data_IF_778718256753
#
_entry.id   IF_778718256753
#
_cell.length_a   1.000
_cell.length_b   1.000
_cell.length_c   1.000
_cell.angle_alpha   90.00
_cell.angle_beta   90.00
_cell.angle_gamma   90.00
#
_symmetry.space_group_name_H-M   'P 1'
#
loop_
_entity.id
_entity.type
_entity.pdbx_description
1 polymer ?
#
# COMPACT_ATOMS: atom_id res chain seq x y z
N UNK A 1 35.60 5.68 -19.12
CA UNK A 1 36.41 5.97 -18.02
C UNK A 1 35.81 4.89 -17.23
N UNK A 2 36.76 4.25 -16.82
CA UNK A 2 36.95 2.72 -15.47
C UNK A 2 36.95 3.42 -14.25
N UNK A 3 35.97 2.59 -13.93
CA UNK A 3 36.13 2.01 -12.36
C UNK A 3 35.62 3.11 -10.84
N UNK A 4 34.61 2.45 -10.45
CA UNK A 4 35.01 2.34 -8.49
C UNK A 4 34.26 1.09 -8.34
N UNK A 5 34.79 -0.18 -8.25
CA UNK A 5 34.44 -1.00 -7.58
C UNK A 5 34.84 -1.53 -6.44
N UNK A 6 34.82 -0.84 -4.99
CA UNK A 6 35.84 -1.25 -4.06
C UNK A 6 35.10 -2.70 -2.89
N UNK A 7 36.36 -3.50 -3.33
CA UNK A 7 36.11 -4.61 -2.12
C UNK A 7 36.36 -4.59 -0.77
N UNK A 8 35.30 -4.69 -0.06
CA UNK A 8 35.53 -4.61 1.37
C UNK A 8 36.02 -6.50 1.74
N UNK A 9 36.79 -6.87 2.00
CA UNK A 9 37.27 -8.26 2.31
C UNK A 9 37.98 -8.29 3.49
N UNK A 10 36.92 -8.70 4.30
CA UNK A 10 37.71 -8.82 5.75
C UNK A 10 38.11 -10.40 5.58
N UNK A 11 39.42 -10.21 6.40
CA UNK A 11 40.34 -11.53 6.56
C UNK A 11 40.26 -11.85 8.13
N UNK A 12 39.75 -13.09 8.35
CA UNK A 12 39.38 -13.76 9.58
C UNK A 12 40.91 -14.91 9.95
N UNK A 13 41.48 -14.35 10.74
CA UNK A 13 43.08 -14.93 11.21
C UNK A 13 42.68 -16.42 12.03
N UNK A 14 42.54 -17.26 11.59
CA UNK A 14 42.93 -18.28 12.20
C UNK A 14 43.89 -18.64 13.06
N UNK A 15 43.16 -18.60 14.43
CA UNK A 15 44.22 -19.13 16.04
C UNK A 15 44.11 -20.56 16.06
N UNK A 16 45.26 -21.17 16.60
CA UNK A 16 45.58 -22.22 16.48
C UNK A 16 45.12 -22.59 17.90
N UNK A 17 44.20 -23.21 18.42
CA UNK A 17 44.23 -24.06 19.81
C UNK A 17 44.75 -25.33 19.86
N UNK A 18 45.98 -25.26 21.45
CA UNK A 18 46.21 -26.71 21.70
C UNK A 18 45.33 -27.46 22.54
N UNK A 19 45.52 -28.66 22.28
CA UNK A 19 44.96 -30.25 22.84
C UNK A 19 45.16 -30.20 23.62
N UNK A 20 44.11 -30.30 24.73
CA UNK A 20 43.81 -30.33 26.38
C UNK A 20 42.83 -32.02 26.87
N UNK A 21 43.93 -32.98 26.59
CA UNK A 21 42.55 -34.11 27.15
C UNK A 21 41.64 -34.25 28.63
N UNK A 22 40.93 -33.71 28.02
CA UNK A 22 39.73 -33.91 29.40
C UNK A 22 38.59 -35.49 29.26
N UNK A 23 38.74 -35.39 30.25
CA UNK A 23 37.59 -36.66 30.12
C UNK A 23 36.24 -36.42 30.10
N UNK A 24 35.66 -37.21 29.36
CA UNK A 24 34.23 -36.89 28.38
C UNK A 24 33.13 -37.28 29.76
N UNK A 25 31.94 -35.93 30.24
CA UNK A 25 31.27 -36.81 31.13
C UNK A 25 29.95 -36.86 29.92
N UNK A 26 29.30 -38.27 30.02
CA UNK A 26 27.98 -38.91 29.60
C UNK A 26 27.09 -37.14 29.26
N UNK A 27 26.65 -36.96 28.00
CA UNK A 27 25.93 -36.05 27.72
C UNK A 27 24.27 -36.62 28.00
N UNK A 28 23.44 -36.00 28.91
CA UNK A 28 22.34 -35.72 28.84
C UNK A 28 21.44 -36.28 28.12
N UNK A 29 20.38 -37.12 28.29
CA UNK A 29 19.35 -37.66 27.30
C UNK A 29 18.59 -36.27 26.88
N UNK A 30 18.13 -35.68 24.90
CA UNK A 30 17.93 -35.35 24.45
C UNK A 30 16.45 -34.86 25.47
N UNK A 31 16.19 -33.92 25.84
CA UNK A 31 15.11 -33.40 25.84
C UNK A 31 14.17 -33.04 25.11
N UNK A 32 12.95 -33.64 24.98
CA UNK A 32 12.19 -33.68 23.88
C UNK A 32 11.57 -32.47 23.84
N UNK A 33 12.11 -32.03 22.09
CA UNK A 33 12.02 -30.57 22.33
C UNK A 33 10.13 -30.18 22.28
N UNK A 34 9.77 -29.50 22.91
CA UNK A 34 8.59 -28.97 22.48
C UNK A 34 8.70 -28.36 21.85
N UNK A 35 7.12 -29.21 20.63
CA UNK A 35 6.92 -28.90 19.27
C UNK A 35 6.04 -27.66 19.24
N UNK A 36 7.29 -26.31 19.23
CA UNK A 36 6.47 -25.17 18.66
C UNK A 36 6.64 -25.46 17.40
N UNK A 37 5.11 -25.12 17.32
CA UNK A 37 4.56 -24.48 15.85
C UNK A 37 5.56 -23.97 15.05
N UNK A 38 5.67 -24.09 14.05
CA UNK A 38 6.55 -22.70 13.43
C UNK A 38 5.95 -21.39 13.11
N UNK A 39 6.47 -20.69 13.47
CA UNK A 39 5.72 -19.34 13.34
C UNK A 39 5.28 -19.05 12.00
N UNK A 40 3.39 -19.40 12.16
CA UNK A 40 2.68 -19.31 11.08
C UNK A 40 2.93 -17.92 10.29
N UNK A 41 3.12 -18.51 8.95
CA UNK A 41 3.33 -16.89 7.74
C UNK A 41 2.59 -15.90 8.10
N UNK A 42 2.57 -14.81 8.42
CA UNK A 42 1.88 -13.57 8.40
C UNK A 42 0.67 -13.84 7.25
N UNK A 43 -0.26 -12.92 7.19
CA UNK A 43 -0.66 -13.09 6.06
C UNK A 43 -0.51 -12.10 5.06
N UNK A 44 -0.29 -13.12 3.78
CA UNK A 44 0.16 -12.13 2.18
C UNK A 44 -1.11 -10.94 1.86
N UNK A 45 -0.28 -9.98 1.87
CA UNK A 45 -1.36 -8.82 1.29
C UNK A 45 -0.38 -8.04 0.45
N UNK A 46 -1.00 -8.19 -0.92
CA UNK A 46 -0.93 -7.05 -1.96
C UNK A 46 -0.95 -5.85 -1.68
N UNK A 47 -0.21 -4.80 -2.60
CA UNK A 47 -0.42 -3.15 -2.04
C UNK A 47 0.05 -2.41 -3.74
N UNK A 48 -0.89 -1.90 -4.15
CA UNK A 48 -1.10 -1.91 -5.55
C UNK A 48 -0.67 -0.42 -5.41
N UNK A 49 0.64 0.19 -6.35
CA UNK A 49 1.27 1.45 -6.52
C UNK A 49 0.47 1.72 -7.85
N UNK A 50 1.13 3.34 -7.93
CA UNK A 50 0.57 4.10 -8.88
C UNK A 50 1.90 4.98 -9.42
N UNK A 51 2.95 4.82 -9.61
CA UNK A 51 4.50 5.60 -10.20
C UNK A 51 4.65 5.92 -8.33
N UNK A 52 5.80 6.86 -8.34
CA UNK A 52 6.26 7.34 -7.12
C UNK A 52 6.42 9.05 -7.37
N UNK A 53 5.68 9.67 -6.49
CA UNK A 53 5.46 11.06 -6.51
C UNK A 53 3.69 11.35 -6.34
N UNK A 54 3.31 12.06 -5.40
CA UNK A 54 1.90 12.69 -4.73
C UNK A 54 1.54 13.40 -6.05
N UNK A 55 2.05 14.27 -6.94
CA UNK A 55 1.14 14.47 -7.94
C UNK A 55 1.31 14.30 -9.03
N UNK A 56 1.93 13.20 -9.77
CA UNK A 56 1.85 12.18 -11.24
C UNK A 56 1.92 10.45 -10.57
N UNK A 57 2.20 10.11 -9.16
CA UNK A 57 1.80 8.66 -8.77
C UNK A 57 1.85 8.19 -7.35
N UNK A 58 1.99 7.39 -6.88
CA UNK A 58 1.95 7.52 -5.20
C UNK A 58 2.30 8.45 -4.40
N UNK A 59 1.78 8.60 -3.56
CA UNK A 59 2.10 9.50 -1.83
C UNK A 59 2.35 8.04 -1.11
N UNK A 60 4.36 9.16 -1.22
CA UNK A 60 5.48 8.11 -0.76
C UNK A 60 4.88 7.92 1.00
N UNK A 61 4.98 9.00 2.08
CA UNK A 61 4.32 8.90 2.81
C UNK A 61 3.34 7.77 3.16
N UNK A 62 2.16 8.08 2.63
CA UNK A 62 1.23 6.79 3.07
C UNK A 62 1.36 5.32 2.55
N UNK A 63 2.10 5.34 1.16
CA UNK A 63 3.05 3.98 0.57
C UNK A 63 3.80 3.39 2.01
N UNK A 64 4.86 4.36 2.57
CA UNK A 64 6.00 4.38 3.58
C UNK A 64 5.13 3.84 4.72
N UNK A 65 3.91 4.34 5.46
CA UNK A 65 3.30 4.37 6.26
C UNK A 65 2.79 2.76 6.14
N UNK A 66 1.68 2.60 5.01
CA UNK A 66 1.28 0.94 4.63
C UNK A 66 2.19 0.08 4.95
N UNK A 67 3.49 0.27 4.31
CA UNK A 67 4.41 -1.12 4.56
C UNK A 67 4.82 -1.08 5.68
N UNK A 68 5.02 -0.48 6.78
CA UNK A 68 5.53 0.23 7.91
C UNK A 68 4.40 -0.94 8.92
N UNK A 69 3.58 0.14 8.75
CA UNK A 69 2.23 -0.44 9.74
C UNK A 69 2.33 -2.44 9.29
N UNK A 70 1.75 -2.99 7.70
CA UNK A 70 1.64 -4.08 7.52
C UNK A 70 3.07 -5.08 8.32
N UNK A 71 4.16 -4.56 8.25
CA UNK A 71 5.40 -5.18 8.85
C UNK A 71 5.14 -5.53 10.48
N UNK A 72 4.72 -4.46 10.93
CA UNK A 72 4.65 -4.17 12.40
C UNK A 72 3.38 -5.44 12.94
N UNK A 73 2.53 -6.03 11.34
CA UNK A 73 1.43 -6.35 11.51
C UNK A 73 2.00 -7.88 11.50
N UNK A 74 3.05 -8.00 11.22
CA UNK A 74 3.50 -9.64 10.30
C UNK A 74 2.91 -10.58 9.11
N UNK A 75 2.81 -9.29 8.16
CA UNK A 75 2.47 -9.44 6.86
C UNK A 75 3.43 -9.92 6.35
N UNK A 76 3.02 -10.58 4.99
CA UNK A 76 4.08 -10.97 3.90
C UNK A 76 3.57 -9.68 3.27
N UNK A 77 4.33 -8.99 2.99
CA UNK A 77 4.25 -8.32 1.35
C UNK A 77 4.39 -7.78 0.07
N UNK A 78 3.35 -8.38 -1.02
CA UNK A 78 4.04 -8.19 -2.45
C UNK A 78 3.43 -6.80 -3.07
N UNK A 79 4.41 -6.24 -3.49
CA UNK A 79 4.18 -5.33 -4.46
C UNK A 79 3.59 -5.07 -6.23
N UNK A 80 2.91 -4.10 -5.97
CA UNK A 80 2.24 -4.66 -7.87
C UNK A 80 2.18 -3.07 -8.56
N UNK A 81 2.12 -2.72 -9.81
CA UNK A 81 1.75 -2.01 -10.16
C UNK A 81 1.61 -2.15 -11.52
N UNK A 82 0.72 -1.38 -12.08
CA UNK A 82 0.86 -1.75 -13.80
C UNK A 82 1.73 -0.99 -14.51
N UNK A 83 1.92 -1.72 -15.24
CA UNK A 83 3.04 -1.72 -16.76
C UNK A 83 2.55 -0.86 -18.02
N UNK A 84 2.33 0.74 -17.56
CA UNK A 84 1.76 1.63 -18.51
C UNK A 84 2.55 3.12 -18.52
N UNK A 85 2.44 3.72 -19.01
CA UNK A 85 2.86 4.96 -19.04
C UNK A 85 2.06 6.02 -18.17
N UNK A 86 3.30 6.69 -17.34
CA UNK A 86 2.01 7.64 -16.27
C UNK A 86 1.46 8.79 -17.58
N UNK A 87 0.37 8.93 -17.06
CA UNK A 87 -0.24 10.08 -17.67
C UNK A 87 0.32 11.35 -17.93
N UNK A 88 0.74 12.14 -16.63
CA UNK A 88 1.81 13.20 -16.56
C UNK A 88 3.41 12.63 -15.58
N UNK A 89 3.97 13.48 -16.46
CA UNK A 89 5.36 13.40 -15.43
C UNK A 89 5.47 15.08 -14.76
N UNK A 90 5.23 15.05 -13.62
CA UNK A 90 5.37 16.40 -12.68
C UNK A 90 6.67 16.59 -11.78
N UNK A 91 6.93 17.85 -12.67
CA UNK A 91 8.40 18.71 -11.74
C UNK A 91 7.56 18.67 -10.31
N UNK A 92 7.78 18.59 -8.96
CA UNK A 92 7.23 18.31 -7.76
C UNK A 92 7.95 19.25 -7.07
N UNK A 93 8.71 20.14 -7.76
CA UNK A 93 9.29 21.51 -6.97
C UNK A 93 8.67 22.72 -7.75
N UNK A 94 8.07 22.69 -8.94
CA UNK A 94 6.83 24.00 -9.52
C UNK A 94 5.51 23.51 -9.28
N UNK A 95 4.88 21.64 -9.45
CA UNK A 95 3.53 21.45 -9.33
C UNK A 95 3.39 21.87 -10.80
N UNK A 96 4.16 21.02 -11.82
CA UNK A 96 3.95 21.59 -13.15
C UNK A 96 4.10 20.40 -13.72
N UNK A 97 3.27 20.01 -15.04
CA UNK A 97 3.85 18.81 -16.42
C UNK A 97 5.33 19.82 -16.57
N UNK A 98 6.15 18.18 -16.58
CA UNK A 98 7.82 18.69 -17.44
C UNK A 98 7.22 17.65 -18.94
N UNK A 99 6.61 18.53 -19.37
CA UNK A 99 6.19 18.13 -20.89
C UNK A 99 7.02 17.39 -22.18
N UNK A 100 8.58 17.46 -21.60
CA UNK A 100 9.71 16.87 -22.21
C UNK A 100 9.84 15.67 -22.01
N UNK A 101 9.22 15.23 -20.70
CA UNK A 101 9.46 14.03 -20.21
C UNK A 101 8.17 12.68 -20.11
N UNK A 102 9.01 11.05 -20.14
CA UNK A 102 7.80 10.23 -19.88
C UNK A 102 8.49 9.37 -19.49
N UNK A 103 7.50 9.02 -18.21
CA UNK A 103 7.63 7.73 -17.27
C UNK A 103 6.83 6.54 -17.42
N UNK A 104 7.22 5.13 -16.78
CA UNK A 104 6.59 4.13 -16.16
C UNK A 104 5.83 4.00 -15.20
N UNK A 105 5.03 3.88 -14.77
CA UNK A 105 4.19 3.45 -13.51
C UNK A 105 4.90 2.58 -12.78
N UNK A 106 5.07 1.55 -12.65
CA UNK A 106 5.17 0.25 -12.86
C UNK A 106 7.04 0.46 -12.38
N UNK A 107 7.84 0.97 -13.18
CA UNK A 107 9.56 1.86 -13.09
C UNK A 107 9.38 2.20 -12.38
N UNK A 108 8.85 3.73 -12.13
CA UNK A 108 8.74 4.21 -10.91
C UNK A 108 8.07 4.00 -9.70
N UNK A 109 7.22 2.93 -9.36
CA UNK A 109 6.90 2.31 -8.89
C UNK A 109 7.76 1.69 -7.74
N UNK A 110 9.12 1.21 -8.53
CA UNK A 110 10.18 -0.05 -8.20
C UNK A 110 10.76 1.05 -6.90
N UNK A 111 10.62 2.14 -6.97
CA UNK A 111 11.90 3.27 -6.33
C UNK A 111 10.98 2.81 -4.83
N UNK A 112 9.88 2.74 -4.54
CA UNK A 112 9.38 2.58 -3.22
C UNK A 112 8.96 1.17 -3.00
N UNK A 113 8.97 -0.02 -4.13
CA UNK A 113 9.13 -1.39 -3.96
C UNK A 113 10.91 -1.93 -3.84
N UNK A 114 11.45 -1.01 -3.48
CA UNK A 114 13.21 -1.55 -3.62
C UNK A 114 13.49 -2.26 -4.60
N UNK A 115 12.97 -2.58 -5.92
CA UNK A 115 13.17 -3.16 -7.03
C UNK A 115 12.47 -4.40 -6.82
N UNK A 116 11.78 -4.38 -6.18
CA UNK A 116 10.76 -6.05 -5.49
C UNK A 116 9.20 -5.50 -5.83
N UNK A 117 9.24 -5.83 -7.17
CA UNK A 117 7.67 -5.05 -7.33
C UNK A 117 7.38 -6.33 -9.24
N UNK A 118 6.13 -6.32 -9.21
CA UNK A 118 5.43 -7.16 -10.21
C UNK A 118 4.33 -6.75 -10.86
N UNK A 119 3.97 -6.85 -12.11
CA UNK A 119 3.39 -6.12 -13.14
C UNK A 119 1.99 -6.60 -12.25
N UNK A 120 1.02 -6.00 -11.78
CA UNK A 120 -0.22 -6.05 -11.50
C UNK A 120 -1.06 -6.79 -12.56
N UNK A 121 -1.23 -6.76 -14.04
CA UNK A 121 -1.83 -8.10 -14.36
C UNK A 121 -1.43 -9.68 -14.26
N UNK A 122 -0.36 -9.63 -13.62
CA UNK A 122 -0.19 -10.66 -12.68
C UNK A 122 -0.41 -11.46 -11.15
N UNK A 123 -1.35 -9.97 -10.72
CA UNK A 123 -1.82 -10.26 -9.47
C UNK A 123 -3.00 -10.87 -9.61
N UNK A 124 -3.29 -11.95 -8.71
CA UNK A 124 -4.65 -13.06 -8.58
C UNK A 124 -4.61 -12.68 -6.65
N UNK A 125 -6.48 -12.53 -6.71
CA UNK A 125 -6.29 -12.56 -5.72
C UNK A 125 -6.09 -14.07 -4.56
N UNK A 126 -6.32 -15.11 -5.36
CA UNK A 126 -6.33 -16.69 -4.90
C UNK A 126 -5.19 -16.43 -3.73
N UNK A 127 -3.94 -15.71 -4.30
CA UNK A 127 -2.55 -15.94 -3.62
C UNK A 127 -2.30 -15.13 -2.49
N UNK A 128 -3.43 -13.99 -2.20
CA UNK A 128 -3.48 -12.52 -0.84
C UNK A 128 -4.33 -13.18 -0.26
N UNK A 129 -4.08 -12.54 0.89
CA UNK A 129 -5.13 -12.49 1.81
C UNK A 129 -6.27 -10.75 2.28
N UNK A 130 -5.32 -10.11 1.09
CA UNK A 130 -5.85 -8.61 1.39
C UNK A 130 -5.45 -8.26 -0.12
N UNK A 131 -5.86 -7.04 0.21
CA UNK A 131 -5.33 -5.77 -0.93
C UNK A 131 -5.20 -4.48 -0.47
N UNK A 132 -4.35 -3.93 -0.77
CA UNK A 132 -4.17 -2.06 -0.24
C UNK A 132 -3.62 -0.98 -1.49
N UNK A 133 -4.27 -0.14 -1.48
CA UNK A 133 -4.40 0.90 -2.57
C UNK A 133 -3.71 2.09 -1.46
N UNK A 134 -2.41 2.48 -1.77
CA UNK A 134 -2.01 4.25 -0.82
C UNK A 134 -2.68 4.86 -2.10
N UNK A 135 -3.10 6.46 -1.17
CA UNK A 135 -3.30 7.37 -2.17
C UNK A 135 -2.05 7.99 -3.61
N UNK A 136 -2.55 9.32 -3.29
CA UNK A 136 -1.94 10.20 -4.36
C UNK A 136 -2.04 10.48 -5.80
N UNK A 137 -2.15 10.95 -6.23
CA UNK A 137 -2.44 11.89 -7.75
C UNK A 137 -2.30 10.25 -8.87
N UNK A 138 -1.25 9.66 -8.34
CA UNK A 138 -1.45 8.45 -9.62
C UNK A 138 -3.23 7.45 -9.75
N UNK A 139 -3.25 7.67 -8.49
CA UNK A 139 -4.91 6.54 -8.38
C UNK A 139 -5.13 7.26 -9.41
N UNK A 140 -5.58 8.53 -9.49
CA UNK A 140 -6.82 9.01 -9.91
C UNK A 140 -6.15 9.54 -11.48
N UNK A 141 -4.83 9.16 -11.83
CA UNK A 141 -4.58 9.53 -13.89
C UNK A 141 -4.19 8.26 -13.90
N UNK A 142 -3.54 7.01 -13.12
CA UNK A 142 -2.60 5.92 -13.88
C UNK A 142 -3.63 4.72 -13.33
N UNK A 143 -3.99 4.80 -12.25
CA UNK A 143 -5.04 3.62 -11.61
C UNK A 143 -6.29 4.03 -12.64
N UNK A 144 -6.41 4.80 -13.01
CA UNK A 144 -8.14 5.47 -13.75
C UNK A 144 -7.86 6.88 -14.07
N UNK A 145 -9.14 7.35 -14.70
CA UNK A 145 -9.02 8.62 -15.40
C UNK A 145 -9.46 9.77 -14.26
N UNK A 146 -10.26 9.69 -13.92
CA UNK A 146 -10.47 10.55 -12.19
C UNK A 146 -10.24 11.85 -12.74
N UNK A 147 -9.04 12.43 -12.91
CA UNK A 147 -8.13 13.50 -12.61
C UNK A 147 -8.23 14.31 -14.00
N UNK A 148 -9.30 13.62 -14.87
CA UNK A 148 -9.72 13.62 -16.14
C UNK A 148 -11.14 14.01 -16.61
N UNK A 149 -11.63 13.10 -16.28
CA UNK A 149 -13.22 12.78 -16.39
C UNK A 149 -13.77 12.81 -15.56
N UNK A 150 -13.45 13.17 -14.23
CA UNK A 150 -14.50 13.68 -12.87
C UNK A 150 -15.36 12.55 -12.56
N UNK A 151 -15.96 12.36 -12.71
CA UNK A 151 -17.29 11.68 -12.02
C UNK A 151 -17.45 10.30 -13.07
N UNK A 152 -17.40 10.78 -14.70
CA UNK A 152 -17.79 9.31 -15.69
C UNK A 152 -16.10 9.29 -15.82
N UNK A 153 -15.67 8.93 -14.87
CA UNK A 153 -13.80 8.16 -15.11
C UNK A 153 -14.46 6.77 -15.39
N UNK A 154 -12.86 6.82 -16.25
CA UNK A 154 -13.00 4.68 -16.10
C UNK A 154 -11.99 4.23 -14.88
N UNK A 155 -11.87 3.06 -14.67
CA UNK A 155 -11.02 2.80 -13.75
C UNK A 155 -9.82 1.46 -14.57
N UNK A 156 -8.60 1.87 -14.20
CA UNK A 156 -7.76 0.25 -15.24
C UNK A 156 -8.19 -0.40 -15.41
N UNK A 157 -8.21 -1.45 -16.27
CA UNK A 157 -8.64 -2.57 -16.34
C UNK A 157 -8.22 -3.48 -15.36
N UNK A 158 -7.00 -4.12 -15.14
CA UNK A 158 -6.43 -4.66 -14.22
C UNK A 158 -7.10 -4.51 -12.71
N UNK A 159 -6.92 -2.70 -12.34
CA UNK A 159 -7.24 -2.50 -10.98
C UNK A 159 -8.95 -2.88 -11.28
N UNK A 160 -9.76 -2.43 -12.00
CA UNK A 160 -10.86 -3.17 -12.11
C UNK A 160 -11.42 -4.78 -11.57
N UNK A 161 -10.33 -5.42 -12.09
CA UNK A 161 -10.37 -6.99 -12.39
C UNK A 161 -10.03 -7.09 -10.82
N UNK A 162 -8.79 -6.68 -9.73
CA UNK A 162 -8.50 -7.12 -9.09
C UNK A 162 -9.32 -6.84 -7.72
N UNK A 163 -10.12 -5.38 -7.99
CA UNK A 163 -11.38 -4.87 -7.11
C UNK A 163 -12.15 -5.93 -7.11
N UNK A 164 -12.94 -6.73 -8.35
CA UNK A 164 -13.79 -7.68 -8.43
C UNK A 164 -13.23 -8.61 -7.42
N UNK A 165 -12.53 -9.29 -7.66
CA UNK A 165 -12.18 -10.32 -7.38
C UNK A 165 -11.62 -10.53 -5.62
N UNK A 166 -10.98 -9.51 -5.15
CA UNK A 166 -11.10 -9.42 -3.93
C UNK A 166 -12.10 -9.43 -3.50
N UNK A 167 -13.28 -8.59 -3.90
CA UNK A 167 -14.41 -8.64 -2.98
C UNK A 167 -15.54 -9.78 -3.52
N UNK A 168 -15.36 -10.09 -4.77
CA UNK A 168 -15.68 -11.65 -4.71
C UNK A 168 -15.54 -12.72 -4.31
N UNK A 169 -13.96 -12.54 -3.61
CA UNK A 169 -13.45 -13.55 -3.13
C UNK A 169 -14.08 -13.45 -1.22
N UNK A 170 -14.14 -12.28 -0.94
CA UNK A 170 -14.89 -11.58 0.44
C UNK A 170 -13.50 -11.70 1.21
N UNK A 171 -12.47 -10.93 0.26
CA UNK A 171 -11.00 -10.81 1.01
C UNK A 171 -11.09 -8.65 0.75
N UNK A 172 -10.18 -8.53 2.08
CA UNK A 172 -10.84 -6.94 2.21
C UNK A 172 -9.55 -6.40 1.35
N UNK A 173 -9.90 -5.42 1.54
CA UNK A 173 -9.67 -3.96 0.35
C UNK A 173 -9.65 -2.77 1.72
N UNK A 174 -8.09 -2.51 1.52
CA UNK A 174 -7.82 -0.88 2.07
C UNK A 174 -7.23 -0.29 1.23
N UNK A 175 -7.54 1.43 1.52
CA UNK A 175 -7.75 2.27 0.61
C UNK A 175 -7.45 3.58 1.15
N UNK A 176 -6.89 4.69 0.83
CA UNK A 176 -6.81 5.61 1.72
C UNK A 176 -6.22 7.08 1.05
N UNK A 177 -6.69 7.96 1.22
CA UNK A 177 -6.43 9.75 0.45
C UNK A 177 -7.70 9.49 -0.57
N UNK A 178 -7.33 9.39 -1.72
CA UNK A 178 -8.24 9.01 -3.25
C UNK A 178 -8.28 8.15 -3.53
N UNK A 179 -7.50 7.22 -3.27
CA UNK A 179 -7.87 6.25 -3.91
C UNK A 179 -9.46 5.54 -3.55
N UNK A 180 -9.96 5.82 -2.62
CA UNK A 180 -11.37 5.59 -2.79
C UNK A 180 -12.25 5.47 -3.43
N UNK A 181 -11.99 6.35 -4.77
CA UNK A 181 -13.07 6.59 -5.59
C UNK A 181 -12.74 5.59 -6.47
N UNK A 182 -12.00 4.56 -6.54
CA UNK A 182 -11.57 3.71 -7.16
C UNK A 182 -12.83 2.34 -6.83
N UNK A 183 -13.21 2.51 -5.69
CA UNK A 183 -13.53 0.78 -5.15
C UNK A 183 -15.38 1.61 -4.99
N UNK A 184 -15.54 2.50 -5.03
CA UNK A 184 -16.99 3.71 -5.34
C UNK A 184 -17.29 3.22 -6.75
N UNK A 185 -16.30 3.47 -7.82
CA UNK A 185 -16.82 3.21 -9.11
C UNK A 185 -17.15 1.70 -9.31
N UNK A 186 -16.22 0.91 -8.92
CA UNK A 186 -16.31 -0.59 -9.44
C UNK A 186 -17.52 -1.10 -8.49
N UNK A 187 -17.68 -0.99 -7.26
CA UNK A 187 -18.22 -1.92 -6.36
C UNK A 187 -20.14 -0.68 -6.04
N UNK A 188 -20.75 -1.18 -6.08
CA UNK A 188 -21.78 -0.69 -5.96
C UNK A 188 -22.71 -0.57 -4.54
N UNK A 189 -22.86 0.46 -3.50
CA UNK A 189 -23.19 0.48 -2.30
C UNK A 189 -21.79 0.40 -1.48
N UNK A 190 -20.57 0.60 -1.50
CA UNK A 190 -19.99 0.24 -0.35
C UNK A 190 -20.08 1.40 0.33
N UNK A 191 -19.46 1.61 1.32
CA UNK A 191 -19.45 2.69 2.54
C UNK A 191 -17.99 2.97 2.09
N UNK A 192 -17.58 4.37 2.38
CA UNK A 192 -15.92 4.95 2.48
C UNK A 192 -15.90 6.32 2.83
N UNK A 193 -14.85 6.68 3.40
CA UNK A 193 -14.33 8.10 3.79
C UNK A 193 -13.79 8.43 2.72
N UNK A 194 -13.35 9.77 2.62
CA UNK A 194 -12.26 10.21 1.87
C UNK A 194 -12.20 11.76 2.87
N UNK A 195 -12.63 11.82 3.74
CA UNK A 195 -12.43 12.81 5.21
C UNK A 195 -14.00 13.31 5.66
N UNK A 196 -13.74 14.69 5.49
CA UNK A 196 -14.83 15.81 5.79
C UNK A 196 -15.28 15.98 4.16
N UNK A 197 -16.72 16.61 4.30
CA UNK A 197 -17.62 17.26 3.62
C UNK A 197 -17.61 18.55 3.06
N UNK A 198 -17.17 19.02 3.95
CA UNK A 198 -16.69 20.53 3.67
C UNK A 198 -15.81 21.00 4.30
N UNK A 199 -14.94 22.09 3.73
CA UNK A 199 -14.07 22.71 3.69
C UNK A 199 -13.95 23.38 5.23
N UNK A 200 -12.81 23.42 5.80
CA UNK A 200 -13.27 24.06 7.02
C UNK A 200 -11.39 24.64 7.67
N UNK A 201 -11.41 26.19 7.02
CA UNK A 201 -10.19 26.77 7.23
C UNK A 201 -8.69 25.91 6.77
N UNK A 202 -8.99 25.36 5.90
CA UNK A 202 -7.76 25.13 4.85
C UNK A 202 -7.46 23.51 5.20
N UNK A 203 -8.66 22.78 5.63
CA UNK A 203 -8.06 21.71 6.56
C UNK A 203 -8.57 20.80 5.41
N UNK A 204 -9.42 20.73 4.84
CA UNK A 204 -10.02 19.57 4.21
C UNK A 204 -10.24 20.42 2.53
N UNK A 205 -9.10 20.50 1.85
CA UNK A 205 -8.90 21.02 0.85
C UNK A 205 -9.68 20.31 -0.24
N UNK A 206 -9.54 19.12 -0.14
CA UNK A 206 -10.76 17.93 -1.21
C UNK A 206 -11.97 17.44 -0.72
N UNK A 207 -12.69 17.87 -0.15
CA UNK A 207 -13.87 17.73 0.64
C UNK A 207 -15.16 17.67 -0.65
N UNK A 208 -14.57 18.46 -1.84
CA UNK A 208 -15.24 18.04 -2.54
C UNK A 208 -15.88 16.34 -3.54
N UNK A 209 -14.77 15.97 -3.10
CA UNK A 209 -14.31 14.49 -3.35
C UNK A 209 -15.85 13.61 -2.88
N UNK A 210 -15.72 14.32 -1.73
CA UNK A 210 -17.71 12.57 -1.17
C UNK A 210 -18.53 13.33 -2.18
N UNK A 211 -18.59 14.23 -2.24
CA UNK A 211 -19.65 14.16 -3.50
C UNK A 211 -19.71 13.84 -4.49
N UNK A 212 -18.50 13.06 -5.54
CA UNK A 212 -17.93 12.58 -6.03
C UNK A 212 -18.26 10.81 -6.18
N UNK A 213 -17.87 10.36 -4.39
CA UNK A 213 -18.27 9.23 -4.20
C UNK A 213 -19.58 9.14 -3.87
N UNK A 214 -20.43 9.66 -3.58
CA UNK A 214 -21.96 10.11 -3.74
C UNK A 214 -22.44 9.63 -5.07
N UNK A 215 -22.15 10.86 -5.76
CA UNK A 215 -22.54 10.34 -6.85
C UNK A 215 -22.44 9.46 -7.47
N UNK A 216 -21.16 8.34 -7.44
CA UNK A 216 -20.86 7.31 -8.13
C UNK A 216 -22.21 5.51 -7.62
N UNK A 217 -22.64 6.17 -6.50
CA UNK A 217 -23.69 5.33 -5.79
C UNK A 217 -23.25 5.00 -4.47
N UNK A 218 -22.14 5.31 -3.75
CA UNK A 218 -21.26 4.80 -2.54
C UNK A 218 -21.70 5.30 -1.26
N UNK A 219 -21.80 5.34 -0.43
CA UNK A 219 -21.80 5.82 0.52
C UNK A 219 -20.95 6.15 1.13
N UNK A 220 -20.91 7.92 1.45
CA UNK A 220 -19.85 8.48 2.52
C UNK A 220 -19.71 8.18 3.71
N UNK A 221 -18.70 8.39 4.21
CA UNK A 221 -18.83 8.17 5.83
C UNK A 221 -17.60 9.33 6.11
N UNK A 222 -18.27 9.96 6.82
CA UNK A 222 -17.25 11.63 7.85
C UNK A 222 -16.17 10.52 8.45
N UNK A 223 -15.09 11.31 8.28
CA UNK A 223 -14.02 10.76 9.33
C UNK A 223 -12.76 11.52 9.65
N UNK A 224 -12.09 11.89 10.86
CA UNK A 224 -11.70 12.69 10.96
C UNK A 224 -9.75 11.33 10.48
N UNK A 225 -8.71 12.24 10.45
CA UNK A 225 -7.11 12.10 9.76
C UNK A 225 -6.88 10.37 10.32
N UNK A 226 -7.19 10.62 11.64
CA UNK A 226 -6.29 9.47 12.64
C UNK A 226 -7.66 7.99 12.56
N UNK A 227 -7.87 8.27 11.79
CA UNK A 227 -9.89 7.13 11.72
C UNK A 227 -9.68 6.71 10.93
N UNK A 228 -10.13 5.34 10.68
CA UNK A 228 -10.61 4.70 9.33
C UNK A 228 -12.07 4.02 9.40
N UNK A 229 -12.57 4.18 8.26
CA UNK A 229 -14.11 3.93 8.36
C UNK A 229 -14.05 1.99 7.57
N UNK A 230 -14.72 1.14 8.27
CA UNK A 230 -14.82 0.17 8.39
C UNK A 230 -16.06 -0.59 7.54
N UNK A 231 -16.11 -0.98 6.41
CA UNK A 231 -17.62 -1.62 5.92
C UNK A 231 -17.33 -3.07 5.92
N UNK A 232 -18.07 -3.81 6.93
CA UNK A 232 -17.78 -4.80 7.39
C UNK A 232 -18.46 -5.74 6.50
N UNK A 233 -20.15 -4.96 5.33
CA UNK A 233 -20.44 -6.39 4.66
C UNK A 233 -19.47 -6.17 3.49
N UNK A 234 -18.63 -5.39 2.93
CA UNK A 234 -18.07 -5.48 1.48
C UNK A 234 -17.09 -5.26 1.83
N UNK A 235 -16.18 -5.58 3.39
CA UNK A 235 -14.79 -5.60 3.45
C UNK A 235 -13.58 -4.58 2.84
N UNK A 236 -14.41 -3.34 3.55
CA UNK A 236 -13.50 -2.64 2.56
C UNK A 236 -13.04 -1.51 3.71
N UNK A 237 -12.33 -0.95 3.79
CA UNK A 237 -11.29 -0.18 5.14
C UNK A 237 -10.93 1.02 4.43
N UNK A 238 -11.02 1.77 4.88
CA UNK A 238 -10.44 3.39 4.08
C UNK A 238 -10.14 4.48 4.97
N UNK A 239 -9.24 5.16 4.67
CA UNK A 239 -8.98 6.41 5.40
C UNK A 239 -8.27 7.62 4.87
N UNK A 240 -8.95 8.83 5.48
CA UNK A 240 -8.77 10.13 5.03
C UNK A 240 -7.22 10.25 4.18
N UNK A 241 -6.29 10.35 4.82
CA UNK A 241 -4.64 10.53 5.15
C UNK A 241 -4.48 11.88 4.86
N UNK A 242 -3.68 12.51 3.53
CA UNK A 242 -4.11 13.24 3.39
C UNK A 242 -4.50 14.26 2.18
N UNK A 243 -5.92 14.01 2.35
CA UNK A 243 -7.41 14.46 1.87
C UNK A 243 -7.86 15.67 3.11
N UNK A 244 -6.78 15.38 4.15
CA UNK A 244 -6.72 16.50 5.31
C UNK A 244 -5.14 16.90 5.23
N UNK A 245 -5.33 18.36 5.23
CA UNK A 245 -4.42 18.95 5.57
C UNK A 245 -3.85 19.07 7.41
N UNK A 246 -2.38 17.93 7.54
CA UNK A 246 -2.33 17.67 9.38
C UNK A 246 -1.00 17.07 8.94
N UNK A 247 -0.67 17.29 10.34
CA UNK A 247 0.90 17.01 10.59
C UNK A 247 0.97 15.39 10.20
N UNK A 248 1.99 15.29 9.91
CA UNK A 248 2.36 13.91 9.16
C UNK A 248 2.18 12.64 10.26
N UNK A 249 2.44 12.75 11.40
CA UNK A 249 2.14 11.89 12.14
C UNK A 249 0.51 11.39 12.26
N UNK A 250 0.07 12.32 12.37
CA UNK A 250 -1.74 11.92 12.14
C UNK A 250 -1.44 11.29 10.89
N UNK A 251 -1.27 11.61 9.89
CA UNK A 251 -1.60 11.25 8.85
C UNK A 251 -0.73 9.15 8.60
N UNK A 252 -0.30 9.31 9.38
CA UNK A 252 0.56 7.84 9.68
C UNK A 252 -0.55 7.09 10.59
N UNK A 253 -0.64 7.81 11.90
CA UNK A 253 -2.07 6.93 12.48
C UNK A 253 -3.24 6.27 12.18
N UNK A 254 -3.82 7.18 10.86
CA UNK A 254 -4.72 6.96 10.19
C UNK A 254 -4.67 5.85 9.22
N UNK A 255 -3.60 5.85 8.60
CA UNK A 255 -2.58 4.63 7.88
C UNK A 255 -2.66 3.65 8.53
N UNK A 256 -2.42 3.46 9.82
CA UNK A 256 -2.28 2.77 10.41
C UNK A 256 -3.49 2.38 11.00
N UNK A 257 -4.32 2.75 11.36
CA UNK A 257 -5.76 2.44 11.36
C UNK A 257 -6.60 1.66 10.47
N UNK A 258 -6.35 2.35 9.11
CA UNK A 258 -6.85 1.65 7.94
C UNK A 258 -6.58 -0.09 7.94
N UNK A 259 -4.68 0.18 8.07
CA UNK A 259 -4.04 -1.35 7.89
C UNK A 259 -4.61 -2.18 9.01
N UNK A 260 -4.67 -1.94 10.41
CA UNK A 260 -5.06 -2.59 11.34
C UNK A 260 -6.67 -3.20 10.89
N UNK A 261 -7.41 -2.94 10.30
CA UNK A 261 -8.80 -2.80 10.25
C UNK A 261 -8.94 -3.77 9.20
N UNK A 262 -7.75 -3.81 8.05
CA UNK A 262 -7.51 -5.20 6.82
C UNK A 262 -7.08 -6.70 7.83
N UNK A 263 -6.02 -6.06 8.40
CA UNK A 263 -5.41 -7.16 9.21
C UNK A 263 -6.57 -7.84 9.91
N UNK A 264 -7.20 -7.47 10.70
CA UNK A 264 -8.56 -7.95 11.74
C UNK A 264 -9.36 -8.72 10.80
N UNK A 265 -9.67 -8.12 9.39
CA UNK A 265 -10.69 -8.32 8.60
C UNK A 265 -10.16 -10.10 7.70
N UNK A 266 -8.69 -10.10 7.70
CA UNK A 266 -8.47 -11.27 7.02
C UNK A 266 -8.55 -12.49 7.94
N UNK A 267 -8.45 -12.22 9.25
CA UNK A 267 -8.48 -13.32 10.08
C UNK A 267 -10.16 -13.75 10.51
N UNK A 268 -10.77 -13.17 10.03
CA UNK A 268 -12.66 -13.77 10.16
C UNK A 268 -12.99 -14.29 8.43
#
# INVERSE_FOLDING_TARGET
>A
MAGVRALMALRWAASTFLSASGRLRPLPPPQAALHGSAPRAGPRVAVVLSGCGVYDGTEIHEASAVLVHLSRGGAEVQLFAPDVPQLHVIDHTKGQPAESETRNVLRESARIARGKITDLAQLRAADHAAVIFPGGFGAAKNLSTFAVDGKDFRVHRDVERVLKEFHGAGKPIGLCCIAPVLVAKVLRGVEVTVGHEQEEGGRWPYAGTAEAVKALGAKHCVKDVTEAHIDRENKVVTTPAFMCEAALHHIHDGVGAMVRGVLELTRK
#
